data_IF_756844782097
#
_entry.id   IF_756844782097
#
_cell.length_a   1.000
_cell.length_b   1.000
_cell.length_c   1.000
_cell.angle_alpha   90.00
_cell.angle_beta   90.00
_cell.angle_gamma   90.00
#
_symmetry.space_group_name_H-M   'P 1'
#
loop_
_entity.id
_entity.type
_entity.pdbx_description
1 polymer ?
#
# COMPACT_ATOMS: atom_id res chain seq x y z
N UNK A 1 13.44 -5.76 -5.12
CA UNK A 1 11.81 -5.44 -5.16
C UNK A 1 12.09 -4.56 -6.25
N UNK A 2 10.85 -4.80 -7.42
CA UNK A 2 11.18 -4.07 -8.20
C UNK A 2 10.67 -2.32 -8.40
N UNK A 3 9.61 -1.86 -7.41
CA UNK A 3 9.50 -0.62 -7.78
C UNK A 3 10.33 0.02 -6.66
N UNK A 4 11.40 -0.37 -6.16
CA UNK A 4 12.58 0.51 -5.46
C UNK A 4 13.45 1.48 -6.28
N UNK A 5 13.26 1.19 -7.66
CA UNK A 5 14.34 1.75 -8.94
C UNK A 5 13.37 2.88 -9.73
N UNK A 6 13.48 3.88 -10.26
CA UNK A 6 12.51 4.70 -11.37
C UNK A 6 12.32 3.50 -12.42
N UNK A 7 11.24 3.74 -13.12
CA UNK A 7 11.14 3.02 -14.68
C UNK A 7 10.46 1.29 -14.34
N UNK A 8 9.78 1.26 -12.79
CA UNK A 8 9.47 -0.15 -12.26
C UNK A 8 7.97 0.30 -11.35
N UNK A 9 7.65 1.09 -11.69
CA UNK A 9 6.21 1.40 -11.27
C UNK A 9 5.03 1.25 -11.89
N UNK A 10 4.05 0.48 -11.54
CA UNK A 10 2.56 0.73 -12.19
C UNK A 10 2.60 1.39 -13.46
N UNK A 11 2.66 2.77 -12.90
CA UNK A 11 2.87 3.91 -14.11
C UNK A 11 3.76 3.88 -15.47
N UNK A 12 5.05 3.21 -14.73
CA UNK A 12 5.39 3.53 -16.24
C UNK A 12 5.17 2.15 -16.45
N UNK A 13 4.46 1.20 -16.31
CA UNK A 13 4.09 0.34 -17.73
C UNK A 13 2.67 0.17 -17.69
N UNK A 14 1.90 1.48 -18.08
CA UNK A 14 0.79 1.86 -18.43
C UNK A 14 -0.89 1.63 -17.67
N UNK A 15 -0.44 1.83 -16.24
CA UNK A 15 -1.71 1.91 -15.31
C UNK A 15 -1.39 3.63 -15.63
N UNK A 16 -2.95 4.25 -15.05
CA UNK A 16 -3.08 5.88 -15.53
C UNK A 16 -2.88 6.07 -13.99
N UNK A 17 -3.16 5.19 -12.54
CA UNK A 17 -3.00 5.82 -11.35
C UNK A 17 -2.45 4.82 -10.48
N UNK A 18 -1.43 5.13 -9.78
CA UNK A 18 -0.70 3.77 -8.63
C UNK A 18 -1.14 4.97 -7.04
N UNK A 19 -1.82 3.96 -6.34
CA UNK A 19 -1.18 3.95 -4.87
C UNK A 19 -1.19 3.03 -3.67
N UNK A 20 0.11 3.14 -3.44
CA UNK A 20 0.88 1.94 -3.00
C UNK A 20 1.92 2.17 -2.09
N UNK A 21 2.81 1.08 -1.71
CA UNK A 21 4.42 1.15 -1.73
C UNK A 21 5.35 0.46 -2.21
N UNK A 22 6.29 1.00 -2.83
CA UNK A 22 7.22 0.71 -4.15
C UNK A 22 7.62 -0.39 -3.81
N UNK A 23 7.46 -1.52 -2.91
CA UNK A 23 8.67 -2.96 -2.59
C UNK A 23 7.93 -3.45 -1.53
N UNK A 24 7.66 -4.67 -0.69
CA UNK A 24 7.24 -5.38 0.27
C UNK A 24 7.61 -4.65 1.18
N UNK A 25 6.40 -4.85 2.06
CA UNK A 25 6.49 -3.61 3.75
C UNK A 25 7.33 -4.37 4.15
N UNK A 26 8.09 -5.37 4.48
CA UNK A 26 9.00 -5.80 5.25
C UNK A 26 10.60 -5.38 4.94
N UNK A 27 10.50 -4.96 3.68
CA UNK A 27 11.39 -4.20 3.46
C UNK A 27 11.69 -2.77 4.59
N UNK A 28 10.45 -1.77 4.68
CA UNK A 28 10.53 -1.07 5.43
C UNK A 28 11.23 -0.74 6.76
N UNK A 29 11.65 0.02 7.40
CA UNK A 29 12.15 -0.29 8.68
C UNK A 29 11.20 0.24 9.74
N UNK A 30 9.92 0.76 9.48
CA UNK A 30 8.93 1.07 10.01
C UNK A 30 8.30 0.17 10.16
N UNK A 31 7.88 -1.00 9.37
CA UNK A 31 6.80 -2.46 9.15
C UNK A 31 6.98 -3.10 10.42
N UNK A 32 8.14 -3.08 10.98
CA UNK A 32 8.77 -3.97 11.95
C UNK A 32 8.96 -3.57 13.23
N UNK A 33 8.74 -2.20 13.64
CA UNK A 33 8.60 -1.70 14.57
C UNK A 33 7.16 -0.43 14.58
N UNK A 34 6.16 -0.88 14.51
CA UNK A 34 4.69 0.04 14.09
C UNK A 34 4.66 0.92 14.93
N UNK A 35 5.13 1.84 14.45
CA UNK A 35 5.01 3.52 14.03
C UNK A 35 6.43 4.12 15.52
N UNK A 36 6.62 2.88 16.36
CA UNK A 36 8.17 3.16 17.13
C UNK A 36 9.12 3.00 16.88
N UNK A 37 10.26 3.55 17.70
CA UNK A 37 11.49 4.37 16.74
C UNK A 37 12.19 2.97 16.24
N UNK A 38 12.58 2.92 15.10
CA UNK A 38 12.93 1.78 13.86
C UNK A 38 14.49 1.27 14.32
N UNK A 39 14.18 0.81 15.30
CA UNK A 39 15.70 0.20 15.94
C UNK A 39 16.14 -1.44 15.55
N UNK A 40 15.22 -2.09 15.38
CA UNK A 40 15.25 -3.37 15.27
C UNK A 40 15.83 -4.03 13.72
N UNK A 41 15.99 -2.84 12.49
CA UNK A 41 15.97 -2.51 11.24
C UNK A 41 17.01 -1.68 11.09
N UNK A 42 18.16 -1.26 11.60
CA UNK A 42 18.63 0.54 11.01
C UNK A 42 19.18 0.56 9.65
N UNK A 43 19.12 -0.79 8.60
CA UNK A 43 19.80 -0.44 7.23
C UNK A 43 18.49 -0.44 6.19
N UNK A 44 17.14 -0.79 7.20
CA UNK A 44 16.41 -1.18 5.88
C UNK A 44 15.62 0.60 5.21
N UNK A 45 15.28 0.27 4.15
CA UNK A 45 15.07 1.67 3.37
C UNK A 45 13.81 2.30 4.39
N UNK A 46 13.35 3.59 4.04
CA UNK A 46 12.22 3.86 4.48
C UNK A 46 10.72 3.12 3.98
N UNK A 47 9.50 3.51 4.23
CA UNK A 47 8.79 3.06 3.82
C UNK A 47 7.40 4.00 3.81
N UNK A 48 8.02 4.62 2.16
CA UNK A 48 6.47 5.27 1.79
C UNK A 48 5.65 4.74 1.33
N UNK A 49 3.76 5.69 1.53
CA UNK A 49 3.34 5.08 0.64
C UNK A 49 3.44 6.43 -0.36
N UNK A 50 3.46 6.00 -1.71
CA UNK A 50 2.88 6.73 -2.79
C UNK A 50 1.71 6.78 -3.46
N UNK A 51 1.66 7.86 -3.89
CA UNK A 51 -0.06 8.41 -5.13
C UNK A 51 0.87 8.71 -6.40
N UNK A 52 0.67 8.39 -7.15
CA UNK A 52 1.15 8.88 -8.78
C UNK A 52 0.30 8.80 -9.84
N UNK A 53 -0.10 9.34 -10.90
CA UNK A 53 -0.60 9.35 -12.11
C UNK A 53 0.40 8.90 -13.38
N UNK A 54 -0.05 8.72 -14.29
CA UNK A 54 0.60 8.38 -15.48
C UNK A 54 1.25 10.14 -16.13
N UNK A 55 2.35 10.00 -16.56
CA UNK A 55 3.19 11.10 -17.30
C UNK A 55 3.92 12.51 -16.16
N UNK A 56 3.87 11.81 -14.43
CA UNK A 56 4.40 11.95 -13.88
C UNK A 56 5.24 11.44 -13.30
N UNK A 57 6.50 11.40 -12.77
CA UNK A 57 7.61 10.52 -12.34
C UNK A 57 7.67 10.86 -10.92
N UNK A 58 7.43 9.51 -9.89
CA UNK A 58 7.22 9.23 -8.84
C UNK A 58 8.44 9.86 -8.30
N UNK A 59 9.59 9.61 -8.84
CA UNK A 59 10.69 9.95 -8.10
C UNK A 59 11.66 11.10 -9.02
N UNK A 60 11.50 11.95 -9.40
CA UNK A 60 11.90 12.95 -10.27
C UNK A 60 11.57 14.06 -9.00
N UNK A 61 12.62 14.15 -7.72
CA UNK A 61 12.77 15.54 -6.85
C UNK A 61 11.73 16.04 -6.90
N UNK A 62 9.80 15.53 -6.43
CA UNK A 62 9.26 16.49 -6.08
C UNK A 62 8.64 15.73 -5.42
N UNK A 63 8.13 16.74 -3.91
CA UNK A 63 7.31 15.98 -2.57
C UNK A 63 5.89 15.58 -3.17
N UNK A 64 5.57 15.23 -4.62
CA UNK A 64 4.46 15.06 -4.76
C UNK A 64 3.82 13.40 -4.76
N UNK A 65 4.49 12.65 -5.02
CA UNK A 65 4.51 11.16 -5.16
C UNK A 65 4.75 10.55 -3.39
N UNK A 66 4.96 10.59 -2.38
CA UNK A 66 5.05 10.23 -0.88
C UNK A 66 3.63 11.27 -0.38
N UNK A 67 2.92 10.51 -0.05
CA UNK A 67 1.73 11.27 1.09
C UNK A 67 1.97 10.35 2.06
N UNK A 68 2.90 9.47 2.53
CA UNK A 68 2.79 9.25 4.28
C UNK A 68 4.13 8.14 3.75
N UNK A 69 5.41 8.62 4.94
CA UNK A 69 6.46 8.15 5.26
C UNK A 69 6.55 8.63 6.75
N UNK A 70 6.89 7.43 7.38
CA UNK A 70 6.47 5.60 7.41
C UNK A 70 5.13 5.60 7.00
N UNK A 71 4.76 4.69 6.32
CA UNK A 71 3.30 4.24 5.97
C UNK A 71 2.90 3.60 7.15
N UNK A 72 1.53 3.77 6.98
CA UNK A 72 0.83 3.20 8.21
C UNK A 72 0.06 1.73 7.85
N UNK A 73 1.02 0.72 8.55
CA UNK A 73 0.20 -0.61 7.77
C UNK A 73 -0.94 -0.69 8.48
N UNK A 74 -1.59 -0.49 9.52
CA UNK A 74 -3.16 -0.35 10.07
C UNK A 74 -3.88 0.26 9.32
N UNK A 75 -3.41 1.03 8.19
CA UNK A 75 -4.39 2.08 7.39
C UNK A 75 -4.56 1.70 6.11
N UNK A 76 -3.47 0.88 5.46
CA UNK A 76 -3.17 0.33 4.09
C UNK A 76 -4.29 0.16 4.05
N UNK A 77 -5.57 -0.82 4.38
CA UNK A 77 -6.57 -1.79 3.65
C UNK A 77 -7.45 -0.76 3.64
N UNK A 78 -7.70 0.43 4.40
CA UNK A 78 -8.53 1.15 4.25
C UNK A 78 -8.61 2.03 3.27
N UNK A 79 -7.13 2.26 3.31
CA UNK A 79 -6.73 3.40 1.79
C UNK A 79 -6.89 2.97 0.50
N UNK A 80 -6.31 1.71 0.12
CA UNK A 80 -6.39 0.48 -0.64
C UNK A 80 -8.27 0.45 -1.10
N UNK A 81 -8.87 0.26 -0.24
CA UNK A 81 -10.57 0.38 -0.43
C UNK A 81 -11.04 1.39 -0.68
N UNK A 82 -10.30 2.58 -0.58
CA UNK A 82 -11.06 3.82 -0.71
C UNK A 82 -10.72 4.34 -1.94
N UNK A 83 -9.18 4.04 -2.67
CA UNK A 83 -9.21 4.10 -3.43
C UNK A 83 -9.53 3.50 -4.66
N UNK A 84 -9.81 2.34 -4.49
CA UNK A 84 -10.73 1.51 -5.15
C UNK A 84 -12.06 2.05 -5.29
N UNK A 85 -12.63 2.44 -4.36
CA UNK A 85 -14.12 2.40 -4.51
C UNK A 85 -13.84 3.99 -5.10
N UNK A 86 -13.39 4.64 -5.00
CA UNK A 86 -13.09 6.19 -5.59
C UNK A 86 -12.60 5.91 -7.22
N UNK A 87 -11.88 5.28 -7.12
CA UNK A 87 -11.72 4.83 -9.18
C UNK A 87 -13.13 4.40 -10.02
N UNK A 88 -13.42 3.19 -9.10
CA UNK A 88 -14.69 2.86 -9.66
C UNK A 88 -16.06 3.58 -9.86
N UNK A 89 -16.13 4.30 -8.65
CA UNK A 89 -17.43 5.24 -8.85
C UNK A 89 -16.88 5.97 -10.15
N UNK A 90 -15.59 6.99 -10.30
CA UNK A 90 -15.58 7.51 -11.57
C UNK A 90 -15.39 6.71 -12.77
N UNK A 91 -14.60 5.73 -12.98
CA UNK A 91 -15.19 5.03 -14.16
C UNK A 91 -16.39 4.85 -14.50
N UNK A 92 -17.14 4.17 -13.48
CA UNK A 92 -18.61 3.69 -13.82
C UNK A 92 -19.30 5.33 -13.90
N UNK A 93 -18.65 6.32 -14.44
CA UNK A 93 -19.97 7.84 -15.19
C UNK A 93 -19.40 7.55 -16.42
N UNK A 94 -18.07 6.93 -16.91
CA UNK A 94 -17.70 6.44 -18.32
C UNK A 94 -18.46 5.38 -19.10
N UNK A 95 -18.79 5.42 -20.29
CA UNK A 95 -18.93 4.01 -20.84
C UNK A 95 -17.50 2.89 -21.34
N UNK A 96 -16.54 3.61 -20.67
CA UNK A 96 -15.14 2.57 -21.06
C UNK A 96 -14.94 1.30 -20.02
N UNK A 97 -14.64 0.30 -20.47
CA UNK A 97 -14.35 -0.79 -19.46
C UNK A 97 -12.83 -0.33 -18.62
N UNK A 98 -12.64 0.04 -17.08
CA UNK A 98 -11.95 -0.34 -16.46
C UNK A 98 -11.13 -1.56 -16.18
N UNK A 99 -9.38 -1.47 -16.04
CA UNK A 99 -8.77 -2.44 -15.22
C UNK A 99 -8.36 -2.29 -13.91
N UNK A 100 -8.41 -2.69 -12.89
CA UNK A 100 -7.85 -2.52 -11.68
C UNK A 100 -7.00 -3.59 -11.11
N UNK A 101 -6.25 -3.20 -10.46
CA UNK A 101 -5.15 -4.41 -10.14
C UNK A 101 -4.83 -3.88 -8.48
N UNK A 102 -5.31 -5.11 -7.71
CA UNK A 102 -5.82 -4.27 -6.53
C UNK A 102 -4.54 -5.64 -5.27
N UNK A 103 -3.47 -5.69 -5.33
CA UNK A 103 -2.16 -6.29 -4.61
C UNK A 103 -2.58 -5.72 -3.31
N UNK A 104 -2.78 -6.43 -1.99
CA UNK A 104 -3.10 -6.26 -1.45
C UNK A 104 -1.79 -6.59 -0.50
N UNK A 105 -1.02 -5.56 0.37
CA UNK A 105 0.47 -5.89 1.42
C UNK A 105 -0.31 -7.32 2.17
N UNK A 106 -1.69 -7.60 2.66
CA UNK A 106 -1.58 -8.82 3.13
C UNK A 106 -1.32 -10.04 2.56
N UNK A 107 -1.16 -11.20 2.90
CA UNK A 107 -0.92 -11.76 4.61
C UNK A 107 1.04 -11.62 4.67
N UNK A 108 1.13 -10.81 3.78
CA UNK A 108 2.95 -10.97 3.92
C UNK A 108 3.58 -10.52 5.48
N UNK A 109 4.58 -10.56 5.39
CA UNK A 109 5.10 -10.24 7.44
C UNK A 109 5.39 -8.65 6.79
N UNK A 110 5.27 -8.17 7.77
CA UNK A 110 5.10 -8.38 9.58
C UNK A 110 3.45 -8.32 9.35
N UNK A 111 2.82 -9.43 10.00
CA UNK A 111 1.48 -9.70 9.64
C UNK A 111 0.96 -8.37 10.65
N UNK A 112 0.02 -7.88 9.90
CA UNK A 112 -0.50 -6.26 10.39
C UNK A 112 -1.81 -6.30 10.18
N UNK A 113 -3.25 -5.60 11.12
CA UNK A 113 -4.31 -5.17 10.89
C UNK A 113 -4.48 -4.37 11.36
N UNK A 114 -5.87 -3.64 11.54
CA UNK A 114 -6.37 -2.21 11.55
C UNK A 114 -6.68 -2.62 12.75
N UNK A 115 -6.41 -1.22 13.95
CA UNK A 115 -6.63 -1.18 15.15
C UNK A 115 -7.87 -2.15 15.84
N UNK A 116 -9.09 -1.80 15.31
CA UNK A 116 -10.15 -2.25 15.21
C UNK A 116 -10.74 -3.66 15.03
N UNK A 117 -10.03 -4.40 14.41
CA UNK A 117 -9.95 -5.66 13.64
C UNK A 117 -8.84 -6.99 14.12
N UNK A 118 -7.87 -6.08 15.08
CA UNK A 118 -7.03 -7.00 16.31
C UNK A 118 -7.36 -7.70 17.07
N UNK A 119 -7.15 -9.38 17.37
CA UNK A 119 -7.58 -9.88 18.30
C UNK A 119 -9.06 -10.88 17.57
N UNK A 120 -9.91 -10.25 16.63
CA UNK A 120 -11.00 -11.48 16.97
C UNK A 120 -10.98 -12.58 15.87
N UNK A 121 -9.86 -12.70 14.92
CA UNK A 121 -9.60 -14.06 14.45
C UNK A 121 -8.92 -15.12 15.54
N UNK A 122 -9.24 -16.72 15.63
CA UNK A 122 -9.10 -17.66 16.34
C UNK A 122 -7.63 -17.74 15.48
N UNK A 123 -6.75 -17.63 14.62
CA UNK A 123 -5.78 -17.65 14.01
C UNK A 123 -4.58 -16.49 14.80
N UNK A 124 -5.19 -15.69 15.37
CA UNK A 124 -4.29 -14.30 16.24
C UNK A 124 -4.20 -13.91 14.49
N UNK A 125 -2.95 -12.96 14.86
CA UNK A 125 -3.04 -11.96 13.80
C UNK A 125 -2.83 -12.28 12.34
N UNK A 126 -2.30 -13.19 11.90
CA UNK A 126 -2.50 -13.40 10.82
C UNK A 126 -3.91 -13.83 10.00
N UNK A 127 -4.88 -14.15 11.09
CA UNK A 127 -6.01 -14.49 10.82
C UNK A 127 -7.17 -13.32 10.90
N UNK A 128 -6.45 -12.36 11.72
CA UNK A 128 -7.13 -10.98 11.66
C UNK A 128 -6.76 -10.19 10.28
N UNK A 129 -5.36 -10.25 9.38
CA UNK A 129 -4.97 -10.01 8.53
C UNK A 129 -6.04 -10.48 7.22
N UNK A 130 -5.71 -11.72 7.06
CA UNK A 130 -6.66 -12.56 6.58
C UNK A 130 -8.32 -11.82 6.22
N UNK A 131 -8.68 -11.34 7.51
CA UNK A 131 -10.28 -11.34 8.09
C UNK A 131 -10.23 -9.88 7.74
N UNK A 132 -9.46 -8.77 7.77
CA UNK A 132 -9.36 -7.61 6.92
C UNK A 132 -9.13 -7.18 5.50
N UNK A 133 -8.13 -8.13 4.95
CA UNK A 133 -8.43 -8.55 3.67
C UNK A 133 -9.68 -8.61 2.76
N UNK A 134 -10.54 -9.83 3.44
CA UNK A 134 -11.66 -10.55 3.13
C UNK A 134 -12.58 -9.69 3.33
N UNK A 135 -13.11 -8.84 4.36
CA UNK A 135 -13.76 -7.28 4.30
C UNK A 135 -13.45 -6.25 3.55
N UNK A 136 -12.72 -6.03 3.09
CA UNK A 136 -12.17 -5.25 1.45
C UNK A 136 -12.41 -5.77 0.18
N UNK A 137 -12.50 -6.93 0.26
CA UNK A 137 -13.29 -7.33 -1.34
C UNK A 137 -14.83 -7.69 -1.25
#
# INVERSE_FOLDING_TARGET
HLGQTDGHLPTDRGFDEYLGVPYSVDMGNSAWDWGRNASAYPYGPPLPLLRCSAGRSCFDNAPKSVIEQPADLETLTARYARFAGDFIAEAAQGDAPFFFYMAFSHVHVPNFAARGRCGQSRRGLFGDAVQEMDAAV
#
